data_IF_735419314080
#
_entry.id   IF_735419314080
#
_cell.length_a   1.000
_cell.length_b   1.000
_cell.length_c   1.000
_cell.angle_alpha   90.00
_cell.angle_beta   90.00
_cell.angle_gamma   90.00
#
_symmetry.space_group_name_H-M   'P 1'
#
loop_
_entity.id
_entity.type
_entity.pdbx_description
1 polymer ?
#
# COMPACT_ATOMS: atom_id res chain seq x y z
N UNK A 1 -54.50 -53.91 1.46
CA UNK A 1 -55.03 -53.19 0.51
C UNK A 1 -54.42 -51.52 0.53
N UNK A 2 -54.61 -51.44 -1.09
CA UNK A 2 -54.08 -49.52 -1.32
C UNK A 2 -52.97 -49.55 -1.55
N UNK A 3 -52.39 -48.75 -2.08
CA UNK A 3 -51.35 -48.07 -3.06
C UNK A 3 -50.80 -46.46 -3.05
N UNK A 4 -49.32 -45.80 -2.86
CA UNK A 4 -49.60 -44.93 -3.31
C UNK A 4 -48.31 -43.55 -2.58
N UNK A 5 -47.04 -44.53 -3.21
CA UNK A 5 -46.22 -43.57 -3.77
C UNK A 5 -46.06 -42.38 -3.76
N UNK A 6 -45.48 -41.68 -3.46
CA UNK A 6 -45.00 -39.73 -3.70
C UNK A 6 -43.62 -39.95 -3.25
N UNK A 7 -42.49 -39.71 -3.82
CA UNK A 7 -41.22 -39.32 -3.45
C UNK A 7 -41.49 -37.51 -3.38
N UNK A 8 -40.31 -37.19 -2.67
CA UNK A 8 -39.51 -35.98 -2.90
C UNK A 8 -38.23 -35.96 -1.69
N UNK A 9 -37.47 -36.04 -2.23
CA UNK A 9 -36.11 -35.01 -1.74
C UNK A 9 -35.89 -33.75 -2.77
N UNK A 10 -35.49 -32.93 -1.88
CA UNK A 10 -34.85 -31.72 -2.14
C UNK A 10 -34.35 -30.93 -1.05
N UNK A 11 -32.67 -30.50 -1.38
CA UNK A 11 -31.77 -30.13 -0.28
C UNK A 11 -31.95 -28.67 -0.49
N UNK A 12 -31.67 -28.17 0.28
CA UNK A 12 -31.14 -26.59 0.46
C UNK A 12 -30.22 -26.34 1.69
N UNK A 13 -28.97 -26.27 1.32
CA UNK A 13 -27.63 -25.51 2.07
C UNK A 13 -28.19 -24.02 1.97
N UNK A 14 -28.25 -23.52 3.18
CA UNK A 14 -28.23 -22.39 3.11
C UNK A 14 -26.44 -22.06 3.23
N UNK A 15 -26.42 -21.38 1.65
CA UNK A 15 -25.59 -21.23 1.14
C UNK A 15 -24.74 -19.93 2.16
N UNK A 16 -24.19 -19.94 2.99
CA UNK A 16 -23.51 -18.24 2.57
C UNK A 16 -23.29 -17.24 1.82
N UNK A 17 -24.08 -16.32 1.45
CA UNK A 17 -23.69 -15.32 0.40
C UNK A 17 -22.09 -14.67 0.62
N UNK A 18 -21.06 -15.36 0.17
CA UNK A 18 -20.18 -14.97 -0.37
C UNK A 18 -20.77 -13.41 -0.98
N UNK A 19 -20.71 -12.49 -0.24
CA UNK A 19 -20.88 -11.02 -1.20
C UNK A 19 -19.44 -11.05 -2.25
N UNK A 20 -20.00 -11.22 -3.75
CA UNK A 20 -18.85 -11.43 -4.83
C UNK A 20 -18.26 -9.64 -4.70
N UNK A 21 -16.87 -9.72 -4.36
CA UNK A 21 -16.28 -8.50 -4.33
C UNK A 21 -16.08 -8.46 -5.84
N UNK A 22 -17.33 -7.71 -6.53
CA UNK A 22 -17.67 -6.93 -7.77
C UNK A 22 -16.06 -6.27 -7.86
N UNK A 23 -15.25 -6.30 -9.00
CA UNK A 23 -14.36 -5.60 -9.44
C UNK A 23 -14.61 -4.38 -8.92
N UNK A 24 -13.52 -3.86 -7.79
CA UNK A 24 -13.54 -2.61 -7.48
C UNK A 24 -13.00 -1.41 -8.86
N UNK A 25 -13.67 -0.90 -9.33
CA UNK A 25 -13.16 0.09 -10.33
C UNK A 25 -12.80 1.25 -9.24
N UNK A 26 -11.49 1.13 -9.58
CA UNK A 26 -10.33 2.32 -8.51
C UNK A 26 -10.66 3.54 -8.98
N UNK A 27 -12.02 3.81 -7.68
CA UNK A 27 -12.22 5.41 -7.25
C UNK A 27 -10.56 5.62 -7.34
N UNK A 28 -10.22 6.87 -7.93
CA UNK A 28 -9.20 7.25 -7.93
C UNK A 28 -8.84 8.00 -6.97
N UNK A 29 -7.65 7.70 -5.69
CA UNK A 29 -7.58 8.06 -4.47
C UNK A 29 -7.28 9.47 -5.06
N UNK A 30 -8.09 10.21 -4.21
CA UNK A 30 -7.42 12.37 -4.14
C UNK A 30 -6.80 12.17 -3.31
N UNK A 31 -5.84 10.70 -2.47
CA UNK A 31 -4.54 10.92 -1.38
C UNK A 31 -3.57 11.41 -2.38
N UNK A 32 -2.83 12.39 -1.62
CA UNK A 32 -1.22 12.52 -2.45
C UNK A 32 -0.62 11.06 -2.21
N UNK A 33 -0.46 10.28 -1.24
CA UNK A 33 0.11 9.01 -1.16
C UNK A 33 0.01 7.83 -2.14
N UNK A 34 -0.96 8.34 -2.88
CA UNK A 34 -1.16 7.09 -3.94
C UNK A 34 -0.94 7.82 -5.78
N UNK A 35 -0.86 9.34 -5.48
CA UNK A 35 -0.56 9.43 -6.72
C UNK A 35 0.52 9.04 -7.08
N UNK A 36 0.50 8.53 -8.62
CA UNK A 36 2.06 7.99 -9.25
C UNK A 36 2.84 9.20 -10.02
N UNK A 37 3.72 9.01 -9.89
CA UNK A 37 5.19 9.70 -10.12
C UNK A 37 6.31 9.04 -10.92
N UNK A 38 7.03 9.21 -11.71
CA UNK A 38 8.02 9.12 -12.40
C UNK A 38 9.68 9.72 -11.24
N UNK A 39 10.24 8.60 -11.22
CA UNK A 39 11.53 9.20 -10.32
C UNK A 39 12.87 8.68 -11.07
N UNK A 40 13.87 9.38 -11.19
CA UNK A 40 15.32 8.97 -11.21
C UNK A 40 16.34 9.84 -10.03
N UNK A 41 15.97 8.93 -8.66
CA UNK A 41 16.64 9.63 -7.73
C UNK A 41 17.69 8.58 -6.88
N UNK A 42 18.75 9.26 -7.31
CA UNK A 42 20.43 8.39 -6.77
C UNK A 42 19.88 7.76 -5.45
N UNK A 43 21.12 6.47 -5.25
CA UNK A 43 21.47 6.21 -3.70
C UNK A 43 21.82 7.86 -2.97
N UNK A 44 21.21 7.87 -1.71
CA UNK A 44 21.76 8.72 -1.07
C UNK A 44 21.37 8.86 0.42
N UNK A 45 21.25 10.05 0.93
CA UNK A 45 20.90 9.85 2.34
C UNK A 45 19.00 9.51 2.40
N UNK A 46 18.47 8.92 3.86
CA UNK A 46 17.29 8.82 3.62
C UNK A 46 16.38 10.47 3.82
N UNK A 47 17.03 11.50 4.39
CA UNK A 47 16.45 12.36 4.52
C UNK A 47 16.33 13.21 3.71
N UNK A 48 17.48 13.38 2.24
CA UNK A 48 17.32 13.78 1.20
C UNK A 48 16.29 13.00 0.02
N UNK A 49 16.07 11.98 0.51
CA UNK A 49 15.27 11.11 -0.52
C UNK A 49 13.74 11.30 0.10
N UNK A 50 13.55 11.58 0.77
CA UNK A 50 12.55 11.74 1.58
C UNK A 50 11.52 13.39 1.16
N UNK A 51 12.71 14.07 1.65
CA UNK A 51 12.01 15.09 1.09
C UNK A 51 12.14 15.37 -0.36
N UNK A 52 12.95 14.95 -1.26
CA UNK A 52 12.38 14.54 -2.76
C UNK A 52 10.93 13.92 -2.89
N UNK A 53 10.80 12.80 -2.54
CA UNK A 53 9.78 12.15 -3.02
C UNK A 53 8.32 12.92 -1.92
N UNK A 54 8.71 13.75 -1.06
CA UNK A 54 7.30 14.44 -0.54
C UNK A 54 7.27 15.44 -1.59
N UNK A 55 8.24 16.21 -2.06
CA UNK A 55 7.85 16.95 -3.36
C UNK A 55 7.01 16.71 -3.96
N UNK A 56 7.58 15.54 -4.81
CA UNK A 56 7.30 15.38 -6.18
C UNK A 56 5.39 14.63 -5.92
N UNK A 57 5.22 14.42 -4.77
CA UNK A 57 3.48 13.82 -4.62
C UNK A 57 2.84 14.91 -4.01
N UNK A 58 3.21 15.80 -3.13
CA UNK A 58 2.64 16.42 -2.00
C UNK A 58 2.42 15.75 0.00
N UNK A 59 2.71 14.25 -0.84
CA UNK A 59 2.43 13.22 0.43
C UNK A 59 3.37 13.64 1.44
N UNK A 60 3.70 13.55 2.74
CA UNK A 60 4.47 13.67 3.57
C UNK A 60 4.96 12.72 4.23
N UNK A 61 6.19 12.74 4.38
CA UNK A 61 7.18 11.73 4.97
C UNK A 61 7.05 11.76 6.17
N UNK A 62 6.22 11.44 7.60
CA UNK A 62 6.46 11.39 8.55
C UNK A 62 7.83 10.53 9.42
N UNK A 63 8.63 10.93 10.27
CA UNK A 63 9.74 10.49 10.69
C UNK A 63 10.56 11.21 11.63
N UNK A 64 11.32 10.55 12.78
CA UNK A 64 12.61 10.94 13.69
C UNK A 64 13.43 11.65 12.86
N UNK A 65 14.05 12.35 12.24
CA UNK A 65 15.38 12.66 11.85
C UNK A 65 16.36 12.74 12.32
N UNK A 66 16.96 12.47 13.53
CA UNK A 66 17.53 12.42 14.82
C UNK A 66 18.04 10.51 14.56
N UNK A 67 17.27 10.14 13.98
CA UNK A 67 17.47 8.32 14.05
C UNK A 67 17.05 7.97 12.57
N UNK A 68 16.72 8.62 11.19
CA UNK A 68 17.15 7.87 10.11
C UNK A 68 17.56 8.97 8.99
N UNK A 69 18.19 10.32 9.54
CA UNK A 69 18.39 10.85 8.43
C UNK A 69 19.72 10.39 7.80
N UNK A 70 20.42 10.42 8.79
CA UNK A 70 21.78 9.81 7.99
C UNK A 70 21.64 7.93 7.02
N UNK A 71 20.80 7.65 7.26
CA UNK A 71 20.78 6.15 6.52
C UNK A 71 20.94 6.42 5.12
N UNK A 72 21.99 5.89 4.57
CA UNK A 72 21.97 5.54 3.48
C UNK A 72 21.22 4.54 2.37
N UNK A 73 20.40 4.96 1.61
CA UNK A 73 18.94 3.95 1.14
C UNK A 73 19.77 3.92 -0.37
N UNK A 74 18.73 3.18 -0.92
CA UNK A 74 18.47 2.84 -2.00
C UNK A 74 18.18 3.55 -3.18
N UNK A 75 18.70 3.76 -4.40
CA UNK A 75 18.31 4.95 -5.12
C UNK A 75 16.60 4.24 -6.09
N UNK A 76 16.14 5.19 -6.60
CA UNK A 76 15.00 4.85 -7.05
C UNK A 76 14.59 5.13 -8.25
N UNK A 77 14.36 3.89 -9.21
CA UNK A 77 14.06 4.87 -11.02
C UNK A 77 12.74 4.20 -11.41
N UNK A 78 12.15 4.78 -12.13
CA UNK A 78 10.71 4.09 -12.82
C UNK A 78 9.51 5.09 -12.40
N UNK A 79 8.16 4.91 -12.80
CA UNK A 79 7.18 4.96 -12.49
C UNK A 79 6.54 4.36 -11.72
N UNK A 80 6.29 4.97 -9.87
CA UNK A 80 5.35 4.41 -9.08
C UNK A 80 4.77 5.60 -7.78
N UNK A 81 4.33 4.75 -7.15
CA UNK A 81 3.44 5.59 -5.88
C UNK A 81 4.51 6.03 -4.76
N UNK A 82 4.41 6.90 -3.81
CA UNK A 82 5.87 7.10 -3.19
C UNK A 82 5.63 5.92 -2.02
N UNK A 83 4.64 5.36 -1.59
CA UNK A 83 4.57 3.92 -1.11
C UNK A 83 5.66 3.24 -1.00
N UNK A 84 5.62 2.83 -2.43
CA UNK A 84 6.32 1.67 -3.34
C UNK A 84 7.59 2.35 -3.50
N UNK A 85 7.42 3.86 -3.84
CA UNK A 85 8.99 4.74 -3.82
C UNK A 85 10.04 4.35 -2.44
N UNK A 86 9.54 4.46 -1.46
CA UNK A 86 9.76 4.64 0.39
C UNK A 86 10.07 2.96 0.03
N UNK A 87 9.70 2.23 0.20
CA UNK A 87 9.90 0.84 0.04
C UNK A 87 10.63 0.33 -1.06
N UNK A 88 11.24 0.81 -1.69
CA UNK A 88 12.57 0.19 -2.77
C UNK A 88 13.34 1.01 -2.16
N UNK A 89 13.16 2.46 -1.54
CA UNK A 89 14.64 3.58 -1.03
C UNK A 89 14.79 2.70 -0.16
N UNK A 90 14.43 2.25 0.81
CA UNK A 90 14.76 1.38 2.33
C UNK A 90 14.98 0.14 2.27
N UNK A 91 14.45 -0.92 1.66
CA UNK A 91 14.84 -2.13 1.17
C UNK A 91 16.23 -2.69 1.90
N UNK A 92 16.98 -3.14 2.64
CA UNK A 92 17.69 -3.70 3.70
C UNK A 92 18.22 -2.78 3.97
N UNK A 93 17.62 -1.77 4.88
CA UNK A 93 18.38 -1.04 5.89
C UNK A 93 17.50 -1.36 7.49
N UNK A 94 17.58 -0.62 8.19
CA UNK A 94 17.56 -1.15 9.48
C UNK A 94 15.61 -0.18 9.38
N UNK A 95 15.44 0.57 9.04
CA UNK A 95 13.88 1.73 8.25
C UNK A 95 12.62 0.42 7.92
N UNK A 96 12.39 0.93 8.24
CA UNK A 96 10.03 0.06 8.06
C UNK A 96 9.15 1.54 7.58
N UNK A 97 8.29 1.09 6.91
CA UNK A 97 6.94 2.11 7.00
C UNK A 97 6.60 0.95 7.98
N UNK A 98 6.11 2.52 9.44
CA UNK A 98 5.22 1.81 10.43
C UNK A 98 3.64 1.60 9.80
N UNK A 99 3.40 2.78 9.41
CA UNK A 99 2.39 3.29 9.46
C UNK A 99 1.91 4.08 8.00
N UNK A 100 0.81 4.33 7.64
CA UNK A 100 0.42 5.48 6.96
C UNK A 100 -1.31 5.95 6.94
N UNK A 101 -1.21 7.28 6.93
CA UNK A 101 -2.94 8.12 6.72
C UNK A 101 -3.21 8.91 5.64
N UNK A 102 -4.21 9.04 5.77
CA UNK A 102 -4.54 10.24 4.19
C UNK A 102 -3.20 11.21 4.28
N UNK A 103 -2.22 11.57 2.82
CA UNK A 103 -1.47 12.38 2.94
C UNK A 103 -0.35 12.35 3.98
N UNK A 104 -0.14 10.82 4.35
CA UNK A 104 1.39 10.93 4.99
C UNK A 104 1.56 9.59 5.06
N UNK A 105 2.54 9.06 4.74
CA UNK A 105 3.48 7.73 5.12
C UNK A 105 4.55 7.99 6.53
N UNK A 106 4.22 6.93 7.51
CA UNK A 106 5.18 7.50 8.49
C UNK A 106 6.90 6.29 8.23
N UNK A 107 7.72 6.67 8.48
CA UNK A 107 8.44 5.86 8.26
C UNK A 107 9.57 5.26 9.88
N UNK A 108 9.99 4.82 10.24
CA UNK A 108 10.67 4.56 11.66
C UNK A 108 11.91 4.17 11.84
N UNK A 109 13.01 4.17 11.73
CA UNK A 109 14.47 3.27 11.76
C UNK A 109 14.24 2.31 13.49
N UNK A 110 14.86 1.29 13.39
CA UNK A 110 15.33 0.47 14.72
C UNK A 110 15.84 1.16 15.63
#
# INVERSE_FOLDING_TARGET
MKRALAALALTALAGCSSQGQEPHASVASTDACDKVAHYDIPARRFDETAQQLAHATGCFVKTDLTRTASVRVNGIHGTMSIREALGTAIRGTDLEIADSEPGTVHVVGQ
#
